data_IF_721500119993
#
_entry.id   IF_721500119993
#
_cell.length_a   1.000
_cell.length_b   1.000
_cell.length_c   1.000
_cell.angle_alpha   90.00
_cell.angle_beta   90.00
_cell.angle_gamma   90.00
#
_symmetry.space_group_name_H-M   'P 1'
#
loop_
_entity.id
_entity.type
_entity.pdbx_description
1 polymer ?
#
# COMPACT_ATOMS: atom_id res chain seq x y z
N UNK A 1 -3.59 13.72 -0.26
CA UNK A 1 -2.03 12.73 -0.75
C UNK A 1 -1.07 12.33 0.56
N UNK A 2 -1.04 11.32 0.38
CA UNK A 2 -0.22 10.31 1.56
C UNK A 2 0.90 10.77 1.53
N UNK A 3 1.42 10.94 2.60
CA UNK A 3 3.05 10.98 2.70
C UNK A 3 3.99 10.14 2.86
N UNK A 4 3.73 9.06 1.84
CA UNK A 4 4.20 7.92 1.76
C UNK A 4 4.62 7.41 0.58
N UNK A 5 5.69 7.13 0.65
CA UNK A 5 6.20 6.11 -1.01
C UNK A 5 6.07 4.80 -0.94
N UNK A 6 5.05 4.04 -1.31
CA UNK A 6 5.24 2.94 -2.26
C UNK A 6 6.21 2.21 -2.83
N UNK A 7 6.53 1.06 -2.39
CA UNK A 7 7.43 0.02 -2.84
C UNK A 7 6.65 -1.43 -3.44
N UNK A 8 6.59 -1.34 -4.36
CA UNK A 8 5.78 -2.89 -5.03
C UNK A 8 6.67 -3.42 -6.30
N UNK A 9 7.06 -4.74 -6.22
CA UNK A 9 8.28 -5.51 -7.01
C UNK A 9 9.01 -4.50 -6.66
N UNK A 10 9.84 -4.42 -7.98
CA UNK A 10 11.04 -3.50 -7.43
C UNK A 10 10.89 -1.46 -8.25
N UNK A 11 9.92 -1.25 -8.25
CA UNK A 11 9.35 0.06 -8.65
C UNK A 11 8.74 0.81 -7.28
N UNK A 12 8.68 1.89 -7.95
CA UNK A 12 8.70 3.02 -6.25
C UNK A 12 7.81 3.73 -6.71
N UNK A 13 6.74 4.28 -6.30
CA UNK A 13 5.70 5.19 -6.36
C UNK A 13 4.90 5.96 -5.64
N UNK A 14 4.48 7.34 -6.04
CA UNK A 14 3.98 8.22 -5.18
C UNK A 14 2.43 7.49 -4.84
N UNK A 15 2.03 7.12 -3.67
CA UNK A 15 0.88 6.81 -3.28
C UNK A 15 -0.33 7.45 -2.82
N UNK A 16 -1.44 7.63 -3.81
CA UNK A 16 -2.21 8.74 -3.34
C UNK A 16 -3.33 8.34 -1.69
N UNK A 17 -3.25 7.02 -2.18
CA UNK A 17 -4.47 6.22 -1.06
C UNK A 17 -4.08 4.88 -0.59
N UNK A 18 -4.31 4.50 0.21
CA UNK A 18 -4.04 2.58 1.01
C UNK A 18 -4.73 2.43 1.91
N UNK A 19 -5.42 1.51 1.55
CA UNK A 19 -6.34 0.71 2.13
C UNK A 19 -7.10 -0.26 2.44
N UNK A 20 -6.42 -0.93 3.56
CA UNK A 20 -5.62 -1.85 4.45
C UNK A 20 -7.17 -2.84 4.90
N UNK A 21 -7.32 -4.17 4.19
CA UNK A 21 -8.29 -4.99 4.61
C UNK A 21 -7.48 -5.88 5.64
N UNK A 22 -8.07 -6.27 7.08
CA UNK A 22 -7.90 -6.62 7.98
C UNK A 22 -8.92 -8.24 8.26
N UNK A 23 -8.36 -9.57 8.06
CA UNK A 23 -8.94 -10.70 8.42
C UNK A 23 -9.23 -11.15 9.86
N UNK A 24 -7.66 -10.89 10.31
CA UNK A 24 -7.52 -11.43 11.91
C UNK A 24 -8.08 -10.65 13.00
N UNK A 25 -8.08 -10.84 14.17
CA UNK A 25 -8.55 -10.42 15.16
C UNK A 25 -6.58 -9.91 15.59
N UNK A 26 -6.88 -8.47 16.40
CA UNK A 26 -5.52 -8.23 16.69
C UNK A 26 -4.61 -8.83 17.30
N UNK A 27 -3.56 -9.09 16.77
CA UNK A 27 -2.43 -9.70 18.06
C UNK A 27 -1.46 -8.71 18.43
N UNK A 28 -1.17 -8.03 19.89
CA UNK A 28 -0.50 -7.54 21.07
C UNK A 28 -1.37 -6.14 20.45
N UNK A 29 -2.32 -6.15 20.37
CA UNK A 29 -2.87 -4.68 20.42
C UNK A 29 -2.89 -4.06 18.65
N UNK A 30 -2.30 -4.87 17.90
CA UNK A 30 -2.00 -4.08 16.42
C UNK A 30 -2.73 -5.72 15.54
N UNK A 31 -3.63 -5.14 14.22
CA UNK A 31 -3.92 -5.59 13.26
C UNK A 31 -3.12 -5.66 12.04
N UNK A 32 -3.08 -6.69 11.88
CA UNK A 32 -1.88 -6.79 10.40
C UNK A 32 -2.81 -7.01 9.37
N UNK A 33 -2.50 -6.28 8.55
CA UNK A 33 -3.59 -6.01 7.22
C UNK A 33 -2.75 -7.60 6.03
N UNK A 34 -4.01 -7.82 5.84
CA UNK A 34 -3.91 -9.23 4.90
C UNK A 34 -3.63 -8.93 3.68
N UNK A 35 -4.22 -7.81 3.30
CA UNK A 35 -4.66 -7.24 1.29
C UNK A 35 -4.46 -5.72 1.93
N UNK A 36 -3.82 -5.39 0.65
CA UNK A 36 -3.90 -3.54 0.65
C UNK A 36 -4.39 -3.24 -1.31
N UNK A 37 -5.34 -2.67 -0.94
CA UNK A 37 -5.58 -1.57 -2.39
C UNK A 37 -5.26 -0.74 -2.29
N UNK A 38 -4.26 -0.14 -3.15
CA UNK A 38 -3.52 0.97 -3.39
C UNK A 38 -3.64 1.56 -4.64
N UNK A 39 -3.64 2.90 -4.30
CA UNK A 39 -4.14 4.04 -5.57
C UNK A 39 -2.83 4.63 -5.51
N UNK A 40 -1.81 5.16 -6.82
CA UNK A 40 -0.68 5.27 -7.13
C UNK A 40 -0.69 6.54 -8.45
N UNK A 41 -0.09 6.81 -8.69
CA UNK A 41 0.62 7.82 -9.96
C UNK A 41 1.91 7.07 -10.57
N UNK A 42 1.74 6.11 -11.68
CA UNK A 42 2.59 5.59 -12.59
C UNK A 42 3.50 6.83 -12.75
N UNK A 43 4.27 6.30 -13.79
CA UNK A 43 5.74 6.71 -14.75
C UNK A 43 5.09 7.59 -15.62
N UNK A 44 3.80 7.25 -16.54
CA UNK A 44 3.13 8.24 -17.27
C UNK A 44 2.53 9.08 -17.09
N UNK A 45 2.63 9.58 -15.35
CA UNK A 45 1.40 10.36 -15.01
C UNK A 45 -0.46 10.00 -15.12
N UNK A 46 -0.41 8.38 -15.25
CA UNK A 46 -1.69 7.80 -14.70
C UNK A 46 -1.97 7.37 -13.68
N UNK A 47 -3.43 7.72 -13.33
CA UNK A 47 -3.39 6.81 -11.82
C UNK A 47 -3.87 5.10 -11.58
N UNK A 48 -3.23 5.00 -11.00
CA UNK A 48 -3.49 2.93 -11.02
C UNK A 48 -3.98 2.53 -9.65
N UNK A 49 -4.70 1.45 -9.94
CA UNK A 49 -4.85 0.67 -8.56
C UNK A 49 -4.10 -0.53 -8.35
N UNK A 50 -3.78 -1.22 -7.44
CA UNK A 50 -3.52 -2.54 -7.41
C UNK A 50 -3.97 -3.09 -6.15
N UNK A 51 -4.15 -3.91 -6.07
CA UNK A 51 -5.30 -5.08 -4.68
C UNK A 51 -4.04 -6.36 -4.54
N UNK A 52 -3.39 -6.46 -3.79
CA UNK A 52 -2.72 -8.25 -3.59
C UNK A 52 -2.43 -8.20 -1.52
N UNK A 53 -1.99 -9.26 -1.33
CA UNK A 53 -1.32 -9.00 -0.17
C UNK A 53 -0.44 -8.36 0.16
N UNK A 54 -1.10 -8.11 1.92
CA UNK A 54 -0.36 -6.84 2.26
C UNK A 54 1.42 -6.69 2.30
N UNK A 55 1.91 -8.18 2.36
CA UNK A 55 3.26 -8.20 1.95
C UNK A 55 4.61 -8.00 0.87
N UNK A 56 3.76 -8.13 -0.07
CA UNK A 56 3.67 -7.20 -1.10
C UNK A 56 4.82 -5.59 -1.26
N UNK A 57 3.98 -4.90 -0.10
CA UNK A 57 4.50 -3.95 -0.62
C UNK A 57 5.08 -3.13 0.88
N UNK A 58 5.79 -2.11 0.21
CA UNK A 58 6.51 -1.40 1.10
C UNK A 58 6.02 -0.52 1.61
N UNK A 59 5.95 0.48 2.45
CA UNK A 59 5.89 1.87 2.67
C UNK A 59 6.74 2.90 3.38
N UNK A 60 7.73 3.43 2.85
CA UNK A 60 8.83 4.78 3.58
C UNK A 60 8.07 6.10 3.64
N UNK A 61 8.00 6.76 4.21
CA UNK A 61 7.33 7.85 5.24
C UNK A 61 9.00 8.56 4.38
N UNK A 62 8.40 10.18 4.21
CA UNK A 62 9.02 10.72 3.46
C UNK A 62 10.10 11.90 4.56
#
# INVERSE_FOLDING_TARGET
>A
MTGFKMIYGEQVFNVIDIIPTFTESPQDGFRKAKFIDAVYVDEDGEIRAVHDEAWCFKFVRR
#
